data_IF_080952512778
#
_entry.id   IF_080952512778
#
_cell.length_a   1.000
_cell.length_b   1.000
_cell.length_c   1.000
_cell.angle_alpha   90.00
_cell.angle_beta   90.00
_cell.angle_gamma   90.00
#
_symmetry.space_group_name_H-M   'P 1'
#
loop_
_entity.id
_entity.type
_entity.pdbx_description
1 polymer ?
#
# COMPACT_ATOMS: atom_id res chain seq x y z
N UNK A 1 -0.97 -19.06 0.07
CA UNK A 1 -0.97 -17.27 -0.28
C UNK A 1 -0.38 -16.00 0.33
N UNK A 2 0.31 -15.53 -0.47
CA UNK A 2 1.05 -14.26 0.41
C UNK A 2 0.67 -13.68 0.75
N UNK A 3 0.98 -12.42 1.69
CA UNK A 3 0.15 -11.50 2.02
C UNK A 3 1.70 -10.20 2.34
N UNK A 4 0.89 -9.22 1.81
CA UNK A 4 1.51 -7.96 2.17
C UNK A 4 0.71 -6.84 3.25
N UNK A 5 1.53 -6.18 3.65
CA UNK A 5 0.82 -5.03 4.57
C UNK A 5 1.50 -3.55 4.32
N UNK A 6 0.54 -2.88 3.78
CA UNK A 6 1.02 -1.71 3.41
C UNK A 6 0.31 -0.43 4.14
N UNK A 7 1.13 0.56 4.27
CA UNK A 7 0.10 1.97 4.75
C UNK A 7 -1.11 2.33 4.42
N UNK A 8 -1.95 2.94 5.51
CA UNK A 8 -3.49 3.47 5.50
C UNK A 8 -2.91 4.45 4.10
N UNK A 9 -1.80 4.97 4.45
CA UNK A 9 -1.97 6.29 3.31
C UNK A 9 -2.41 5.50 1.17
N UNK A 10 -1.81 4.17 1.47
CA UNK A 10 -2.11 3.90 0.25
C UNK A 10 -3.71 3.28 -0.49
N UNK A 11 -4.22 3.46 1.23
CA UNK A 11 -5.91 3.22 1.08
C UNK A 11 -6.45 4.58 0.96
N UNK A 12 -6.29 5.91 1.58
CA UNK A 12 -6.49 6.95 1.30
C UNK A 12 -6.27 7.64 0.34
N UNK A 13 -5.25 7.60 -0.56
CA UNK A 13 -4.79 8.15 -1.71
C UNK A 13 -4.73 7.08 -2.98
N UNK A 14 -5.43 5.49 -2.64
CA UNK A 14 -5.55 5.34 -3.50
C UNK A 14 -5.44 5.00 -5.39
N UNK A 15 -6.75 6.64 -5.46
CA UNK A 15 -6.88 7.15 -6.86
C UNK A 15 -5.71 8.00 -7.32
N UNK A 16 -4.67 8.26 -6.57
CA UNK A 16 -3.37 8.85 -7.30
C UNK A 16 -2.25 8.11 -7.92
N UNK A 17 -2.22 7.09 -6.98
CA UNK A 17 -1.35 5.93 -7.27
C UNK A 17 -2.21 4.94 -8.15
N UNK A 18 -2.94 4.85 -8.76
CA UNK A 18 -3.49 4.12 -9.31
C UNK A 18 -3.57 5.03 -11.24
N UNK A 19 -3.91 6.42 -10.49
CA UNK A 19 -3.39 7.36 -11.72
C UNK A 19 -1.71 7.10 -12.31
N UNK A 20 -1.14 7.28 -11.59
CA UNK A 20 0.13 6.94 -11.59
C UNK A 20 0.62 5.97 -12.51
N UNK A 21 0.29 4.77 -11.64
CA UNK A 21 1.23 3.36 -12.39
C UNK A 21 0.01 2.11 -12.86
N UNK A 22 -0.73 2.77 -12.36
CA UNK A 22 -2.48 1.65 -12.63
C UNK A 22 -2.72 0.64 -11.60
N UNK A 23 -1.86 0.88 -10.48
CA UNK A 23 -2.26 0.07 -9.37
C UNK A 23 -1.57 0.46 -7.74
N UNK A 24 -2.39 0.51 -6.86
CA UNK A 24 -0.85 0.46 -6.00
C UNK A 24 0.25 -0.38 -5.44
N UNK A 25 -0.28 -1.89 -6.24
CA UNK A 25 1.07 -3.13 -6.50
C UNK A 25 1.61 -2.50 -7.04
N UNK A 26 1.30 -1.96 -8.63
CA UNK A 26 2.37 -1.56 -9.53
C UNK A 26 3.50 -0.62 -9.09
N UNK A 27 2.82 0.52 -8.00
CA UNK A 27 3.64 1.78 -7.48
C UNK A 27 4.54 0.89 -6.39
N UNK A 28 4.02 0.39 -5.57
CA UNK A 28 4.56 0.18 -4.87
C UNK A 28 5.88 -1.11 -5.59
N UNK A 29 5.47 -1.89 -6.05
CA UNK A 29 6.78 -2.97 -6.99
C UNK A 29 7.62 -1.78 -7.33
N UNK A 30 7.41 -0.79 -7.51
CA UNK A 30 8.83 0.59 -7.75
C UNK A 30 9.60 0.25 -7.35
N UNK A 31 9.44 0.52 -6.42
CA UNK A 31 10.62 0.70 -4.94
C UNK A 31 10.52 -0.75 -3.79
N UNK A 32 9.86 -1.96 -4.01
CA UNK A 32 9.63 -2.93 -2.86
C UNK A 32 11.30 -4.15 -3.57
N UNK A 33 11.52 -4.49 -2.85
CA UNK A 33 12.44 -5.45 -2.90
C UNK A 33 11.79 -6.37 -3.14
N UNK A 34 10.82 -6.83 -2.78
CA UNK A 34 10.23 -8.45 -2.61
C UNK A 34 8.66 -7.81 -2.97
N UNK A 35 8.48 -8.47 -4.54
CA UNK A 35 7.69 -7.90 -5.27
C UNK A 35 5.85 -8.04 -5.04
N UNK A 36 4.95 -7.83 -4.95
CA UNK A 36 3.76 -8.04 -4.91
C UNK A 36 3.28 -8.72 -5.77
N UNK A 37 2.73 -9.61 -6.10
CA UNK A 37 2.23 -10.61 -7.19
C UNK A 37 0.66 -10.60 -6.82
N UNK A 38 -0.32 -10.96 -8.38
CA UNK A 38 -1.51 -10.86 -8.25
C UNK A 38 -2.53 -11.54 -7.18
N UNK A 39 -1.75 -12.76 -6.64
CA UNK A 39 -2.52 -13.54 -5.75
C UNK A 39 -2.11 -13.26 -4.00
N UNK A 40 -1.59 -11.93 -4.15
CA UNK A 40 -1.16 -11.10 -2.76
C UNK A 40 -2.27 -10.83 -2.05
N UNK A 41 -2.76 -11.36 -0.66
CA UNK A 41 -3.64 -10.51 -0.30
C UNK A 41 -3.01 -9.44 0.13
N UNK A 42 -3.59 -8.10 0.04
CA UNK A 42 -3.17 -7.08 0.34
C UNK A 42 -4.22 -6.31 1.47
N UNK A 43 -3.31 -6.04 2.99
CA UNK A 43 -4.41 -5.56 4.55
C UNK A 43 -3.64 -4.39 4.65
N UNK A 44 -4.32 -3.08 4.53
CA UNK A 44 -3.64 -1.85 4.89
C UNK A 44 -3.92 -1.72 6.60
N UNK A 45 -2.94 -1.14 7.10
CA UNK A 45 -2.15 -1.46 8.24
C UNK A 45 -3.44 0.01 8.90
N UNK A 46 -3.68 -0.11 9.96
CA UNK A 46 -4.06 0.98 10.61
C UNK A 46 -3.33 2.19 11.04
N UNK A 47 -3.24 3.05 10.83
CA UNK A 47 -2.79 4.41 11.07
C UNK A 47 -2.69 4.87 12.56
N UNK A 48 -1.56 4.91 12.88
CA UNK A 48 -1.35 5.29 14.18
C UNK A 48 -1.35 7.10 14.21
N UNK A 49 -2.07 7.29 15.40
CA UNK A 49 -2.37 8.80 15.56
C UNK A 49 -1.25 9.18 16.59
N UNK A 50 -1.35 8.82 17.18
CA UNK A 50 -0.13 8.64 18.70
C UNK A 50 0.73 10.27 18.35
N UNK A 51 1.43 9.91 17.27
CA UNK A 51 2.63 11.29 16.93
C UNK A 51 1.23 12.46 16.73
N UNK A 52 -0.01 12.42 16.46
CA UNK A 52 -0.74 13.97 16.22
C UNK A 52 -1.15 14.24 17.66
N UNK A 53 -1.47 13.09 18.82
CA UNK A 53 -1.53 13.54 20.38
C UNK A 53 -0.36 14.36 20.60
N UNK A 54 -0.63 15.41 20.87
CA UNK A 54 -0.35 16.83 21.36
C UNK A 54 0.64 16.56 22.46
#
# INVERSE_FOLDING_TARGET
TDKASLSKLFDWYKADFVKAEGSVENFVNKYASTKINRNTKIDYMDYNWDLNSK
#
